data_IF_188733484117
#
_entry.id   IF_188733484117
#
_cell.length_a   1.000
_cell.length_b   1.000
_cell.length_c   1.000
_cell.angle_alpha   90.00
_cell.angle_beta   90.00
_cell.angle_gamma   90.00
#
_symmetry.space_group_name_H-M   'P 1'
#
loop_
_entity.id
_entity.type
_entity.pdbx_description
1 polymer ?
#
# COMPACT_ATOMS: atom_id res chain seq x y z
N UNK A 1 -21.03 11.17 16.10
CA UNK A 1 -19.62 10.67 15.53
C UNK A 1 -18.32 11.86 15.18
N UNK A 2 -17.33 11.88 15.84
CA UNK A 2 -16.29 12.66 15.61
C UNK A 2 -15.08 11.93 14.92
N UNK A 3 -15.37 12.37 13.80
CA UNK A 3 -14.07 12.30 12.31
C UNK A 3 -12.83 11.95 12.70
N UNK A 4 -11.94 11.17 13.01
CA UNK A 4 -10.94 11.53 13.31
C UNK A 4 -9.76 11.90 12.38
N UNK A 5 -8.75 12.44 12.58
CA UNK A 5 -7.87 14.17 12.50
C UNK A 5 -6.67 13.83 11.94
N UNK A 6 -5.93 14.35 11.06
CA UNK A 6 -4.59 14.66 10.96
C UNK A 6 -3.95 16.27 10.44
N UNK A 7 -3.24 16.26 11.47
CA UNK A 7 -2.97 17.92 11.47
C UNK A 7 -4.61 18.25 10.88
N UNK A 8 -4.88 19.29 10.23
CA UNK A 8 -5.57 20.53 9.62
C UNK A 8 -6.67 19.78 8.80
N UNK A 9 -6.38 18.06 8.76
CA UNK A 9 -7.61 17.30 7.73
C UNK A 9 -8.80 16.54 8.43
N UNK A 10 -9.69 16.56 8.18
CA UNK A 10 -10.35 15.33 8.71
C UNK A 10 -10.78 14.23 7.56
N UNK A 11 -10.51 12.64 8.36
CA UNK A 11 -10.62 11.77 7.64
C UNK A 11 -12.06 11.23 7.66
N UNK A 12 -12.65 10.96 6.37
CA UNK A 12 -14.08 10.33 6.22
C UNK A 12 -13.91 8.84 6.14
N UNK A 13 -13.83 7.86 7.25
CA UNK A 13 -13.79 6.65 6.99
C UNK A 13 -14.80 6.11 6.20
N UNK A 14 -15.92 6.44 5.86
CA UNK A 14 -17.30 6.00 5.24
C UNK A 14 -17.14 5.91 3.96
N UNK A 15 -16.54 7.13 3.47
CA UNK A 15 -16.66 7.36 1.71
C UNK A 15 -15.17 6.69 1.35
N UNK A 16 -14.24 6.88 2.19
CA UNK A 16 -13.16 6.05 1.66
C UNK A 16 -12.88 4.80 2.02
N UNK A 17 -13.92 3.87 2.69
CA UNK A 17 -14.04 2.24 2.71
C UNK A 17 -15.06 2.10 1.89
N UNK A 18 -16.24 3.13 1.16
CA UNK A 18 -16.87 2.59 0.03
C UNK A 18 -15.67 2.70 -1.30
N UNK A 19 -15.08 2.72 -1.38
CA UNK A 19 -14.09 2.82 -2.54
C UNK A 19 -13.00 2.04 -2.30
N UNK A 20 -12.44 2.42 -1.26
CA UNK A 20 -11.06 1.11 -1.30
C UNK A 20 -11.38 -0.06 -0.83
N UNK A 21 -12.58 -0.50 -0.13
CA UNK A 21 -12.75 -1.99 0.52
C UNK A 21 -12.52 -2.76 -1.28
N UNK A 22 -13.85 -2.63 -1.49
CA UNK A 22 -14.33 -3.39 -3.05
C UNK A 22 -13.17 -3.25 -3.86
N UNK A 23 -12.19 -2.34 -4.17
CA UNK A 23 -11.08 -2.28 -5.25
C UNK A 23 -9.91 -3.58 -4.45
N UNK A 24 -9.53 -3.84 -3.26
CA UNK A 24 -8.93 -4.79 -2.80
C UNK A 24 -9.52 -6.10 -2.59
N UNK A 25 -11.08 -6.72 -2.91
CA UNK A 25 -11.16 -7.86 -3.43
C UNK A 25 -10.39 -8.12 -4.59
N UNK A 26 -9.70 -9.51 -3.94
CA UNK A 26 -8.69 -10.29 -4.90
C UNK A 26 -10.02 -11.03 -5.68
N UNK A 27 -9.61 -10.71 -7.40
CA UNK A 27 -10.43 -11.27 -7.99
C UNK A 27 -9.51 -12.52 -9.01
N UNK A 28 -10.31 -13.18 -9.70
CA UNK A 28 -9.76 -14.14 -10.49
C UNK A 28 -8.94 -13.40 -12.26
N UNK A 29 -9.48 -12.21 -12.36
CA UNK A 29 -8.45 -11.77 -13.62
C UNK A 29 -8.10 -10.62 -12.87
N UNK A 30 -7.91 -10.15 -12.11
CA UNK A 30 -6.44 -9.10 -11.28
C UNK A 30 -5.11 -9.25 -11.23
N UNK A 31 -4.77 -8.52 -11.96
CA UNK A 31 -3.27 -9.25 -12.63
C UNK A 31 -2.33 -8.30 -11.14
N UNK A 32 -2.36 -7.49 -11.19
CA UNK A 32 -1.51 -6.14 -10.43
C UNK A 32 -2.36 -5.37 -9.33
N UNK A 33 -1.97 -5.46 -7.81
CA UNK A 33 -2.69 -4.19 -7.49
C UNK A 33 -1.65 -3.26 -6.98
N UNK A 34 -2.25 -1.79 -7.18
CA UNK A 34 -1.33 -0.96 -6.69
C UNK A 34 -2.33 0.14 -5.35
N UNK A 35 -1.25 0.41 -4.46
CA UNK A 35 -1.35 1.15 -3.14
C UNK A 35 -1.01 2.17 -3.31
N UNK A 36 -1.16 3.46 -4.08
CA UNK A 36 -0.46 5.10 -3.56
C UNK A 36 -1.18 5.15 -2.24
N UNK A 37 -0.38 4.76 -0.69
CA UNK A 37 -0.13 5.10 0.48
C UNK A 37 -0.87 3.83 1.28
N UNK A 38 -0.46 3.21 2.13
CA UNK A 38 -0.53 2.26 3.04
C UNK A 38 -0.16 2.97 3.97
N UNK A 39 -0.80 4.48 4.83
CA UNK A 39 -0.58 5.32 5.46
C UNK A 39 -1.06 6.11 6.89
N UNK A 40 -0.85 6.35 7.18
CA UNK A 40 -1.90 6.97 8.61
C UNK A 40 -3.25 7.36 8.35
N UNK A 41 -3.69 7.51 7.41
CA UNK A 41 -5.03 8.26 6.93
C UNK A 41 -5.98 7.26 6.89
N UNK A 42 -4.93 6.19 5.89
CA UNK A 42 -5.92 4.93 5.88
C UNK A 42 -6.37 3.78 6.90
N UNK A 43 -5.28 3.90 7.72
CA UNK A 43 -5.31 3.32 8.71
C UNK A 43 -6.29 3.29 10.34
N UNK A 44 -7.05 4.57 9.97
CA UNK A 44 -8.18 4.83 10.43
C UNK A 44 -9.31 4.08 10.26
N UNK A 45 -9.57 3.68 9.15
CA UNK A 45 -10.40 2.02 8.82
C UNK A 45 -9.65 0.87 9.38
N UNK A 46 -10.59 0.20 10.47
CA UNK A 46 -10.35 -1.11 10.50
C UNK A 46 -10.11 -1.84 9.60
N UNK A 47 -10.87 -1.79 8.41
CA UNK A 47 -11.22 -2.82 7.80
C UNK A 47 -10.06 -2.70 6.13
N UNK A 48 -9.02 -1.61 6.52
CA UNK A 48 -8.32 -1.40 5.06
C UNK A 48 -7.14 -2.41 5.52
N UNK A 49 -6.06 -2.86 6.50
CA UNK A 49 -5.19 -2.84 6.70
C UNK A 49 -5.25 -4.37 6.33
N UNK A 50 -6.33 -5.08 7.17
CA UNK A 50 -6.74 -6.42 6.57
C UNK A 50 -6.87 -7.22 5.39
N UNK A 51 -7.91 -5.91 4.45
CA UNK A 51 -7.78 -6.10 3.51
C UNK A 51 -6.76 -6.00 2.52
N UNK A 52 -5.36 -4.90 3.07
CA UNK A 52 -4.07 -5.11 2.18
C UNK A 52 -3.49 -6.42 2.61
N UNK A 53 -3.17 -6.94 3.85
CA UNK A 53 -2.80 -8.45 4.35
C UNK A 53 -3.28 -9.45 3.10
N UNK A 54 -4.74 -9.24 3.07
CA UNK A 54 -5.38 -10.65 2.17
C UNK A 54 -4.70 -10.34 0.53
N UNK A 55 -4.63 -9.36 -0.01
CA UNK A 55 -4.32 -8.72 -1.11
C UNK A 55 -2.77 -9.35 -1.05
N UNK A 56 -1.91 -9.55 0.28
CA UNK A 56 -0.53 -9.69 0.36
C UNK A 56 -0.40 -10.91 0.18
N UNK A 57 -1.06 -11.73 0.71
CA UNK A 57 -1.25 -13.10 0.97
C UNK A 57 -1.86 -13.90 -0.45
N UNK A 58 -2.14 -13.46 -1.37
CA UNK A 58 -2.97 -13.70 -2.38
C UNK A 58 -1.59 -14.08 -3.58
N UNK A 59 -1.80 -14.93 -4.31
CA UNK A 59 -0.69 -15.06 -5.78
C UNK A 59 -0.74 -13.57 -6.50
N UNK A 60 -1.30 -12.59 -6.46
CA UNK A 60 -1.11 -11.57 -7.47
C UNK A 60 0.10 -10.65 -7.21
N UNK A 61 0.54 -9.97 -7.68
CA UNK A 61 1.54 -9.16 -7.45
C UNK A 61 0.75 -7.54 -6.68
N UNK A 62 1.69 -7.25 -5.96
CA UNK A 62 1.31 -5.54 -5.10
C UNK A 62 2.38 -5.29 -5.14
N UNK A 63 2.20 -3.70 -5.46
CA UNK A 63 3.06 -2.39 -5.57
C UNK A 63 2.45 -1.31 -4.42
N UNK A 64 3.23 -1.24 -3.24
CA UNK A 64 2.26 -0.13 -2.19
C UNK A 64 3.47 0.83 -2.13
N UNK A 65 2.74 1.94 -1.90
CA UNK A 65 3.67 3.20 -0.93
C UNK A 65 3.26 3.19 -0.04
N UNK A 66 4.85 3.42 0.78
CA UNK A 66 4.74 3.27 2.28
C UNK A 66 5.28 4.87 3.06
N UNK A 67 4.45 5.52 3.83
CA UNK A 67 5.15 6.22 4.67
C UNK A 67 7.08 6.07 5.01
N UNK A 68 7.71 6.99 4.99
CA UNK A 68 8.71 7.19 5.23
C UNK A 68 9.17 6.84 6.99
N UNK A 69 9.93 6.85 7.84
CA UNK A 69 9.43 7.05 9.04
C UNK A 69 9.84 8.30 9.67
N UNK A 70 8.92 9.19 10.05
CA UNK A 70 9.65 10.71 10.96
C UNK A 70 9.81 10.81 11.95
N UNK A 71 10.87 11.81 11.98
CA UNK A 71 11.06 11.75 13.88
C UNK A 71 11.05 10.39 14.82
N UNK A 72 11.87 9.16 13.69
CA UNK A 72 12.13 7.59 14.56
C UNK A 72 10.16 7.17 15.01
N UNK A 73 9.33 7.53 14.35
CA UNK A 73 7.77 7.17 14.94
C UNK A 73 7.36 6.21 13.78
N UNK A 74 7.14 4.67 13.83
CA UNK A 74 6.85 4.23 13.21
C UNK A 74 5.64 3.78 13.42
N UNK A 75 4.53 3.50 11.83
CA UNK A 75 3.55 2.76 12.21
C UNK A 75 3.39 1.43 12.41
N UNK A 76 3.22 0.86 13.47
CA UNK A 76 2.80 -0.52 13.75
C UNK A 76 2.53 -0.88 12.83
N UNK A 77 1.40 -0.93 11.65
CA UNK A 77 1.25 -1.69 10.24
C UNK A 77 1.97 -1.61 9.00
N UNK A 78 2.46 -0.29 9.24
CA UNK A 78 3.23 -0.44 8.29
C UNK A 78 5.08 -1.33 8.40
N UNK A 79 5.08 -1.30 9.49
CA UNK A 79 6.53 -1.84 10.36
C UNK A 79 6.03 -3.92 10.13
N UNK A 80 4.70 -3.79 9.74
CA UNK A 80 4.10 -5.48 10.21
C UNK A 80 4.03 -5.66 8.58
N UNK A 81 3.44 -4.94 7.73
CA UNK A 81 3.57 -5.04 5.96
C UNK A 81 5.41 -5.19 5.28
N UNK A 82 5.85 -4.63 6.20
CA UNK A 82 7.64 -4.63 5.91
C UNK A 82 8.65 -5.97 6.15
N UNK A 83 7.67 -6.54 6.94
CA UNK A 83 8.44 -8.07 7.52
C UNK A 83 7.33 -8.95 7.40
N UNK A 84 6.43 -8.67 6.03
CA UNK A 84 5.67 -10.45 5.75
C UNK A 84 7.27 -10.86 4.54
N UNK A 85 6.98 -12.13 4.23
CA UNK A 85 7.53 -12.89 3.51
C UNK A 85 7.12 -12.77 2.01
N UNK A 86 8.27 -12.69 1.18
CA UNK A 86 8.15 -11.86 -0.02
C UNK A 86 7.97 -10.34 -0.38
N UNK A 87 7.97 -9.52 0.50
CA UNK A 87 7.96 -8.25 0.38
C UNK A 87 9.24 -7.17 0.42
N UNK A 88 9.43 -6.96 -1.06
CA UNK A 88 10.70 -6.15 -0.95
C UNK A 88 10.76 -4.39 -0.72
N UNK A 89 11.80 -3.71 -0.09
CA UNK A 89 11.04 -2.90 0.34
C UNK A 89 12.34 -1.66 0.23
N UNK A 90 11.78 -1.17 -1.32
CA UNK A 90 13.03 -0.10 -2.02
C UNK A 90 12.40 1.25 -1.07
N UNK A 91 13.54 1.86 -0.43
CA UNK A 91 13.71 3.02 0.05
C UNK A 91 13.94 4.48 -1.06
N UNK A 92 13.27 5.15 -1.50
CA UNK A 92 13.69 6.08 -2.33
C UNK A 92 13.85 7.73 -1.63
N UNK A 93 14.95 7.98 -2.55
CA UNK A 93 15.12 9.54 -1.89
C UNK A 93 15.73 10.52 -3.34
N UNK A 94 16.07 11.68 -3.68
CA UNK A 94 15.68 12.28 -4.33
C UNK A 94 16.37 11.96 -5.78
N UNK A 95 18.20 10.75 -5.50
CA UNK A 95 18.73 10.81 -6.08
C UNK A 95 18.72 9.33 -6.51
N UNK A 96 17.85 8.43 -6.34
CA UNK A 96 17.88 7.36 -6.37
C UNK A 96 16.31 7.25 -7.11
N UNK A 97 15.45 8.18 -7.13
CA UNK A 97 14.10 8.25 -7.76
C UNK A 97 14.16 7.45 -9.27
N UNK A 98 14.55 7.98 -10.04
CA UNK A 98 14.37 7.37 -11.82
C UNK A 98 14.87 6.25 -12.25
N UNK A 99 16.33 6.24 -11.65
CA UNK A 99 16.81 4.96 -11.72
C UNK A 99 15.61 3.22 -10.74
N UNK A 100 15.68 3.94 -9.98
CA UNK A 100 14.34 2.88 -9.05
C UNK A 100 13.23 2.63 -9.70
N UNK A 101 12.25 3.44 -10.97
CA UNK A 101 11.40 3.97 -11.50
C UNK A 101 11.88 2.78 -12.84
N UNK A 102 12.70 2.65 -13.29
CA UNK A 102 13.04 1.92 -14.44
C UNK A 102 13.01 0.48 -13.89
N UNK A 103 13.84 0.26 -12.73
CA UNK A 103 14.20 -1.13 -12.04
C UNK A 103 12.37 -1.62 -11.47
N UNK A 104 11.51 -1.07 -10.73
CA UNK A 104 9.92 -1.51 -10.58
C UNK A 104 9.94 -1.76 -11.73
N UNK A 105 9.50 -0.84 -12.41
CA UNK A 105 9.15 -1.60 -14.14
C UNK A 105 9.49 -2.89 -14.63
N UNK A 106 10.59 -3.21 -14.82
CA UNK A 106 11.65 -4.35 -15.11
C UNK A 106 11.15 -5.63 -14.28
N UNK A 107 10.90 -5.33 -13.12
CA UNK A 107 10.79 -5.79 -11.93
C UNK A 107 9.29 -6.68 -12.51
N UNK A 108 8.47 -5.99 -12.78
CA UNK A 108 6.70 -6.24 -12.36
C UNK A 108 6.73 -6.39 -14.07
N UNK A 109 7.12 -6.02 -15.08
CA UNK A 109 7.01 -6.79 -16.26
C UNK A 109 7.67 -7.66 -16.38
N UNK A 110 8.62 -8.44 -15.83
CA UNK A 110 8.69 -9.49 -15.56
C UNK A 110 7.70 -10.42 -14.89
N UNK A 111 6.85 -10.39 -14.03
CA UNK A 111 5.75 -10.98 -13.37
C UNK A 111 4.41 -11.14 -14.28
N UNK A 112 4.33 -9.82 -14.47
CA UNK A 112 3.06 -9.55 -16.06
C UNK A 112 2.94 -10.54 -16.82
N UNK A 113 1.96 -10.80 -17.43
CA UNK A 113 1.60 -12.01 -18.48
C UNK A 113 1.94 -10.99 -19.85
N UNK A 114 2.66 -12.00 -20.97
CA UNK A 114 2.85 -11.15 -21.42
C UNK A 114 1.97 -11.00 -22.30
N UNK A 115 1.55 -10.02 -23.58
CA UNK A 115 0.55 -9.43 -23.85
C UNK A 115 0.88 -10.40 -25.60
#
# INVERSE_FOLDING_TARGET
>A
MTWPSVGKYKVDIASFESIALPELQVKDDTNLFIIDEVGKMEMFSPSFFPAVLNVLDSNVPLLASIPSPKFGRHLPEVARLKNQPGVNVISLSATNRDPMKEHIFDVFSGWLPKQ
#
